data_IF_434819629993
#
_entry.id   IF_434819629993
#
_cell.length_a   1.000
_cell.length_b   1.000
_cell.length_c   1.000
_cell.angle_alpha   90.00
_cell.angle_beta   90.00
_cell.angle_gamma   90.00
#
_symmetry.space_group_name_H-M   'P 1'
#
loop_
_entity.id
_entity.type
_entity.pdbx_description
1 polymer ?
#
# COMPACT_ATOMS: atom_id res chain seq x y z
N UNK A 1 -25.32 1.67 26.60
CA UNK A 1 -24.61 3.41 25.98
C UNK A 1 -23.91 3.21 24.69
N UNK A 2 -24.38 3.89 23.38
CA UNK A 2 -23.69 3.52 22.50
C UNK A 2 -21.95 3.99 22.74
N UNK A 3 -20.70 3.65 22.37
CA UNK A 3 -19.64 4.26 22.15
C UNK A 3 -19.79 5.06 21.03
N UNK A 4 -19.94 6.31 21.23
CA UNK A 4 -19.57 7.40 20.34
C UNK A 4 -18.28 7.23 19.81
N UNK A 5 -17.87 6.44 18.50
CA UNK A 5 -16.67 6.16 18.39
C UNK A 5 -16.34 8.05 17.02
N UNK A 6 -15.73 8.68 18.07
CA UNK A 6 -15.25 9.41 16.77
C UNK A 6 -14.68 9.14 15.81
N UNK A 7 -15.11 9.26 14.89
CA UNK A 7 -14.18 8.62 13.31
C UNK A 7 -12.92 9.82 13.39
N UNK A 8 -11.66 8.68 13.64
CA UNK A 8 -10.19 9.29 13.59
C UNK A 8 -10.53 9.76 11.91
N UNK A 9 -9.81 10.56 11.33
CA UNK A 9 -9.68 11.44 10.23
C UNK A 9 -8.03 11.68 10.14
N UNK A 10 -7.65 10.71 8.79
CA UNK A 10 -5.68 10.94 8.86
C UNK A 10 -5.84 12.77 9.22
N UNK A 11 -4.63 12.84 9.35
CA UNK A 11 -4.29 14.39 9.36
C UNK A 11 -2.46 14.43 9.65
N UNK A 12 -2.05 15.16 9.41
CA UNK A 12 -0.30 15.44 9.65
C UNK A 12 0.24 15.82 10.78
N UNK A 13 -0.58 15.43 12.04
CA UNK A 13 -0.28 15.76 13.02
C UNK A 13 0.78 14.77 13.33
N UNK A 14 1.25 13.55 13.02
CA UNK A 14 2.52 13.40 13.39
C UNK A 14 3.73 13.89 12.32
N UNK A 15 3.17 13.61 11.37
CA UNK A 15 4.38 14.14 9.87
C UNK A 15 5.25 15.46 10.93
N UNK A 16 4.29 16.43 11.45
CA UNK A 16 4.77 18.31 11.95
C UNK A 16 5.54 17.87 13.13
N UNK A 17 4.96 16.42 13.78
CA UNK A 17 5.96 16.49 15.39
C UNK A 17 7.28 16.12 15.18
N UNK A 18 7.29 15.18 13.56
CA UNK A 18 8.60 14.90 13.30
C UNK A 18 9.22 15.72 12.46
N UNK A 19 8.72 17.16 11.94
CA UNK A 19 9.18 17.99 11.66
C UNK A 19 9.72 18.82 12.32
N UNK A 20 9.00 18.70 13.62
CA UNK A 20 9.71 19.71 14.30
C UNK A 20 10.60 19.28 15.24
N UNK A 21 10.98 17.77 15.02
CA UNK A 21 12.33 17.44 15.66
C UNK A 21 13.53 17.62 14.66
N UNK A 22 13.55 17.85 13.97
CA UNK A 22 14.39 18.14 12.71
C UNK A 22 14.48 17.25 11.73
N UNK A 23 13.48 16.62 11.32
CA UNK A 23 13.43 15.27 10.28
C UNK A 23 13.11 16.11 9.24
N UNK A 24 14.00 16.14 8.45
CA UNK A 24 13.52 17.26 6.65
C UNK A 24 12.60 16.07 5.98
N UNK A 25 12.80 14.89 6.30
CA UNK A 25 12.02 13.84 5.13
C UNK A 25 11.36 13.00 6.24
N UNK A 26 10.39 12.57 5.58
CA UNK A 26 9.31 11.87 6.63
C UNK A 26 8.21 11.03 5.67
N UNK A 27 8.94 9.63 5.19
CA UNK A 27 8.29 8.57 4.58
C UNK A 27 7.14 7.94 5.52
N UNK A 28 6.16 7.92 4.86
CA UNK A 28 4.97 6.80 5.22
C UNK A 28 4.73 5.72 4.03
N UNK A 29 4.79 4.44 4.56
CA UNK A 29 4.91 3.35 3.80
C UNK A 29 3.55 2.60 4.13
N UNK A 30 3.06 1.68 3.26
CA UNK A 30 2.04 1.00 3.57
C UNK A 30 1.37 -0.09 2.51
N UNK A 31 1.16 -1.24 2.25
CA UNK A 31 0.92 -2.32 1.60
C UNK A 31 -0.71 -2.04 1.16
N UNK A 32 -0.99 -3.35 -0.24
CA UNK A 32 -1.60 -3.70 -0.51
C UNK A 32 -1.91 -4.88 -1.02
N UNK A 33 -2.71 -6.02 -0.70
CA UNK A 33 -3.16 -7.78 -1.35
C UNK A 33 -2.23 -8.34 -0.43
N UNK A 34 -2.03 -8.54 0.64
CA UNK A 34 -1.96 -9.11 1.91
C UNK A 34 -2.29 -10.98 1.75
N UNK A 35 -4.04 -10.10 1.57
CA UNK A 35 -4.84 -11.40 1.73
C UNK A 35 -5.13 -12.08 0.26
N UNK A 36 -4.83 -11.61 -0.71
CA UNK A 36 -5.68 -11.98 -1.89
C UNK A 36 -4.82 -13.81 -1.98
N UNK A 37 -5.68 -14.32 -3.14
CA UNK A 37 -5.06 -15.70 -3.35
C UNK A 37 -4.03 -15.73 -5.13
N UNK A 38 -4.66 -14.37 -5.06
CA UNK A 38 -3.62 -14.03 -6.77
C UNK A 38 -3.09 -13.25 -6.97
N UNK A 39 -1.98 -12.94 -8.04
CA UNK A 39 -1.65 -11.85 -8.20
C UNK A 39 -0.46 -11.08 -6.72
N UNK A 40 0.34 -9.83 -7.19
CA UNK A 40 1.40 -9.56 -6.09
C UNK A 40 0.88 -8.80 -5.11
N UNK A 41 1.59 -8.40 -4.08
CA UNK A 41 1.85 -7.38 -3.10
C UNK A 41 2.76 -6.53 -3.73
N UNK A 42 1.77 -4.90 -3.44
CA UNK A 42 2.09 -3.51 -3.87
C UNK A 42 2.35 -3.32 -2.53
N UNK A 43 3.19 -2.15 -2.16
CA UNK A 43 3.31 -1.19 -1.09
C UNK A 43 4.19 -0.01 -1.83
N UNK A 44 3.37 1.41 -1.28
CA UNK A 44 3.80 2.47 -1.63
C UNK A 44 4.38 3.02 -0.34
N UNK A 45 5.64 3.93 -1.23
CA UNK A 45 6.02 5.37 -0.14
C UNK A 45 5.60 6.24 -0.35
N UNK A 46 5.30 7.28 0.63
CA UNK A 46 4.90 8.70 0.32
C UNK A 46 5.60 9.95 1.36
N UNK A 47 5.76 10.88 0.60
CA UNK A 47 6.34 12.02 1.56
C UNK A 47 5.54 13.30 1.17
N UNK A 48 5.81 14.06 2.21
CA UNK A 48 5.06 15.95 1.40
C UNK A 48 6.47 16.21 1.60
N UNK A 49 6.89 16.82 0.33
CA UNK A 49 7.89 18.12 0.54
C UNK A 49 7.85 19.31 1.33
N UNK A 50 8.79 19.49 2.24
CA UNK A 50 8.82 20.74 2.76
C UNK A 50 9.08 21.90 2.37
N UNK A 51 9.25 22.67 1.45
CA UNK A 51 9.63 24.11 1.32
C UNK A 51 9.90 25.09 2.30
N UNK A 52 10.70 25.67 2.53
CA UNK A 52 10.77 27.14 3.46
C UNK A 52 10.06 28.47 3.28
N UNK A 53 9.85 28.20 1.91
CA UNK A 53 8.83 29.57 1.16
C UNK A 53 7.32 29.28 1.00
N UNK A 54 6.77 28.34 1.30
CA UNK A 54 5.37 28.07 1.03
C UNK A 54 3.97 26.84 1.44
N UNK A 55 5.05 26.22 2.34
CA UNK A 55 4.30 25.60 3.72
C UNK A 55 3.08 25.30 4.06
N UNK A 56 2.45 26.69 4.21
CA UNK A 56 1.10 26.84 4.79
C UNK A 56 0.06 26.84 3.55
N UNK A 57 0.63 27.42 2.32
CA UNK A 57 -0.51 27.45 1.45
C UNK A 57 -0.62 26.31 0.55
N UNK A 58 0.53 25.62 0.36
CA UNK A 58 0.70 24.01 -0.08
C UNK A 58 0.09 22.89 0.83
N UNK A 59 0.07 23.45 1.95
CA UNK A 59 -0.33 22.33 3.05
C UNK A 59 -2.08 22.64 2.78
N UNK A 60 -2.70 23.69 2.83
CA UNK A 60 -3.78 24.01 3.11
C UNK A 60 -4.63 23.93 1.46
N UNK A 61 -3.81 23.84 0.08
CA UNK A 61 -4.70 23.39 -1.06
C UNK A 61 -4.31 22.10 -1.42
N UNK A 62 -3.61 21.15 -0.20
CA UNK A 62 -3.61 20.04 -0.08
C UNK A 62 -4.81 19.13 0.73
N UNK A 63 -4.79 19.82 2.00
CA UNK A 63 -5.97 19.45 2.38
C UNK A 63 -7.80 20.00 1.87
N UNK A 64 -7.61 21.08 1.29
CA UNK A 64 -9.11 21.18 0.60
C UNK A 64 -9.13 20.24 -0.25
N UNK A 65 -7.88 19.72 -1.40
CA UNK A 65 -8.45 19.06 -2.50
C UNK A 65 -8.62 17.51 -2.01
N UNK A 66 -7.87 17.52 -1.38
CA UNK A 66 -7.75 15.76 -0.26
C UNK A 66 -9.01 15.96 0.87
N UNK A 67 -10.17 16.74 1.08
CA UNK A 67 -11.17 16.68 2.19
C UNK A 67 -11.78 15.42 2.05
N UNK A 68 -12.15 14.51 2.62
CA UNK A 68 -12.21 13.32 3.09
C UNK A 68 -11.49 12.05 2.47
N UNK A 69 -10.26 12.08 2.48
CA UNK A 69 -8.73 10.95 2.64
C UNK A 69 -9.35 10.17 3.63
N UNK A 70 -9.48 9.15 3.70
CA UNK A 70 -9.19 7.79 4.49
C UNK A 70 -8.73 6.83 3.98
N UNK A 71 -8.42 5.71 4.91
CA UNK A 71 -8.32 4.26 4.56
C UNK A 71 -9.24 3.84 3.54
N UNK A 72 -8.29 3.79 2.62
CA UNK A 72 -8.48 2.80 0.87
C UNK A 72 -9.19 2.05 1.00
N UNK A 73 -9.72 1.19 2.05
CA UNK A 73 -10.68 0.04 1.83
C UNK A 73 -12.05 0.98 2.32
N UNK A 74 -12.25 2.04 3.15
CA UNK A 74 -13.33 2.74 3.87
C UNK A 74 -13.90 3.62 2.07
N UNK A 75 -13.08 3.54 0.96
CA UNK A 75 -13.34 4.65 -0.33
C UNK A 75 -14.36 3.31 -1.36
N UNK A 76 -15.20 4.16 -2.10
CA UNK A 76 -15.51 3.61 -3.19
C UNK A 76 -14.43 3.38 -4.20
N UNK A 77 -14.20 2.61 -5.16
CA UNK A 77 -13.30 2.48 -6.22
C UNK A 77 -13.79 3.50 -6.94
N UNK A 78 -13.90 4.93 -7.61
CA UNK A 78 -14.01 5.96 -8.09
C UNK A 78 -13.45 6.62 -7.36
N UNK A 79 -13.83 6.86 -5.83
CA UNK A 79 -13.27 7.91 -4.82
C UNK A 79 -11.93 7.61 -4.93
N UNK A 80 -11.59 6.32 -4.62
CA UNK A 80 -9.88 5.44 -4.70
C UNK A 80 -9.45 6.23 -5.76
N UNK A 81 -9.48 5.88 -6.89
CA UNK A 81 -9.10 6.51 -8.29
C UNK A 81 -8.96 8.23 -9.03
N UNK A 82 -9.80 8.71 -8.24
CA UNK A 82 -10.08 10.47 -8.09
C UNK A 82 -8.83 10.79 -6.99
N UNK A 83 -8.62 10.07 -6.30
CA UNK A 83 -7.78 10.86 -5.03
C UNK A 83 -6.54 10.15 -5.66
N UNK A 84 -6.53 8.60 -6.38
CA UNK A 84 -5.24 8.80 -6.73
C UNK A 84 -4.89 9.33 -7.77
N UNK A 85 -5.29 9.78 -9.06
CA UNK A 85 -4.73 10.99 -9.54
C UNK A 85 -4.08 12.41 -8.96
N UNK A 86 -5.19 12.62 -7.95
CA UNK A 86 -4.40 13.89 -7.18
C UNK A 86 -3.06 13.63 -6.43
N UNK A 87 -3.55 12.57 -5.89
CA UNK A 87 -1.96 12.67 -4.73
C UNK A 87 -0.87 12.31 -5.80
N UNK A 88 -0.70 11.53 -6.77
CA UNK A 88 -0.16 10.91 -7.99
C UNK A 88 1.01 12.30 -9.13
N UNK A 89 0.19 13.66 -9.09
CA UNK A 89 0.03 14.27 -9.59
C UNK A 89 0.56 15.57 -8.84
N UNK A 90 0.41 15.91 -7.35
CA UNK A 90 0.43 16.76 -6.74
C UNK A 90 1.60 17.12 -6.67
N UNK A 91 2.31 18.23 -6.56
CA UNK A 91 3.42 19.14 -6.97
C UNK A 91 3.86 18.80 -5.30
N UNK A 92 3.41 18.71 -4.29
CA UNK A 92 4.12 18.54 -2.83
C UNK A 92 3.98 16.82 -2.46
N UNK A 93 3.46 16.29 -3.52
CA UNK A 93 3.78 15.17 -2.84
C UNK A 93 4.50 14.18 -3.63
N UNK A 94 5.54 13.50 -2.84
CA UNK A 94 6.32 12.37 -3.76
C UNK A 94 6.22 10.87 -3.63
N UNK A 95 5.82 10.21 -4.42
CA UNK A 95 5.72 8.30 -4.53
C UNK A 95 6.64 7.73 -4.79
N UNK A 96 6.87 6.83 -4.09
CA UNK A 96 7.70 5.34 -5.08
C UNK A 96 6.38 4.50 -5.02
N UNK A 97 7.11 3.46 -5.73
CA UNK A 97 6.07 1.85 -5.64
C UNK A 97 7.12 0.83 -5.95
N UNK A 98 6.45 -0.06 -4.71
CA UNK A 98 6.93 -1.32 -5.17
C UNK A 98 5.99 -2.41 -5.33
N UNK A 99 6.70 -3.61 -6.19
CA UNK A 99 5.66 -4.52 -6.82
C UNK A 99 6.64 -6.07 -6.31
N UNK A 100 6.04 -6.91 -5.22
CA UNK A 100 6.22 -8.24 -5.86
C UNK A 100 5.54 -9.37 -6.07
N UNK A 101 6.12 -9.63 -6.77
CA UNK A 101 5.21 -11.41 -7.37
C UNK A 101 4.54 -12.78 -6.29
N UNK A 102 3.90 -13.08 -7.04
CA UNK A 102 3.61 -14.31 -6.46
C UNK A 102 4.53 -15.17 -6.23
N UNK A 103 5.61 -15.55 -7.25
CA UNK A 103 6.45 -16.65 -6.84
C UNK A 103 7.44 -16.36 -5.67
N UNK A 104 7.80 -14.73 -5.86
CA UNK A 104 8.59 -14.32 -4.69
C UNK A 104 8.01 -14.88 -3.22
N UNK A 105 6.07 -14.20 -3.42
CA UNK A 105 5.40 -14.75 -1.94
C UNK A 105 5.40 -15.80 -1.20
N UNK A 106 5.56 -16.70 -2.97
CA UNK A 106 5.50 -18.55 -2.11
C UNK A 106 6.90 -18.58 -1.77
N UNK A 107 8.07 -18.20 -2.24
CA UNK A 107 9.37 -18.77 -1.68
C UNK A 107 9.66 -17.96 -0.51
N UNK A 108 9.05 -16.76 0.21
CA UNK A 108 9.84 -16.10 1.41
C UNK A 108 8.47 -15.59 2.00
N UNK A 109 7.50 -16.00 2.38
CA UNK A 109 5.84 -16.15 2.61
C UNK A 109 5.46 -14.10 2.47
N UNK A 110 4.10 -13.64 2.82
CA UNK A 110 3.49 -12.75 2.70
C UNK A 110 4.41 -11.60 3.42
N UNK A 111 4.68 -11.91 4.62
CA UNK A 111 5.20 -10.79 5.32
C UNK A 111 5.88 -10.39 5.05
N UNK A 112 7.32 -11.08 4.76
CA UNK A 112 8.59 -11.12 4.13
C UNK A 112 8.13 -10.30 2.70
N UNK A 113 7.22 -10.44 2.20
CA UNK A 113 7.03 -9.96 0.74
C UNK A 113 6.66 -8.74 0.54
N UNK A 114 5.61 -8.39 1.88
CA UNK A 114 5.04 -7.13 1.58
C UNK A 114 6.34 -6.03 2.33
N UNK A 115 7.16 -6.62 3.59
CA UNK A 115 8.70 -5.84 4.09
C UNK A 115 9.20 -5.67 2.50
N UNK A 116 9.65 -6.68 1.91
CA UNK A 116 10.08 -6.38 0.74
C UNK A 116 9.64 -5.65 -0.35
N UNK A 117 8.08 -5.55 -0.23
CA UNK A 117 7.81 -4.68 -1.20
C UNK A 117 7.87 -2.75 -0.91
N UNK A 118 7.75 -2.63 0.23
CA UNK A 118 7.96 -1.44 0.82
C UNK A 118 9.47 -1.38 0.82
N UNK A 119 10.50 -1.71 1.26
CA UNK A 119 11.75 -1.77 0.77
C UNK A 119 11.71 -1.31 -0.20
N UNK A 120 11.41 -2.36 -1.59
CA UNK A 120 11.34 -1.26 -3.14
C UNK A 120 10.36 0.14 -3.51
N UNK A 121 9.86 0.03 -2.54
CA UNK A 121 8.81 1.95 -3.05
C UNK A 121 9.72 2.40 -2.39
N UNK A 122 10.51 2.17 -1.35
CA UNK A 122 11.48 3.41 -0.54
C UNK A 122 12.36 3.57 -1.27
N UNK A 123 13.43 2.64 -1.61
CA UNK A 123 14.22 2.44 -2.96
C UNK A 123 13.72 3.27 -4.42
N UNK A 124 12.91 3.25 -4.78
CA UNK A 124 11.83 3.77 -5.87
C UNK A 124 11.97 5.41 -5.61
N UNK A 125 11.53 5.55 -4.40
CA UNK A 125 11.38 7.00 -4.34
C UNK A 125 12.97 7.34 -3.88
N UNK A 126 13.50 6.86 -3.36
CA UNK A 126 14.71 7.75 -2.97
C UNK A 126 16.07 7.96 -4.53
N UNK A 127 15.31 7.07 -5.84
CA UNK A 127 15.92 7.03 -7.06
C UNK A 127 15.42 8.49 -7.53
N UNK A 128 14.08 8.90 -7.52
CA UNK A 128 13.62 10.31 -8.17
C UNK A 128 14.37 11.34 -6.89
N UNK A 129 14.67 11.17 -5.61
CA UNK A 129 14.99 12.64 -4.93
C UNK A 129 16.10 12.24 -4.57
N UNK A 130 17.43 11.12 -5.40
CA UNK A 130 18.73 11.70 -4.96
C UNK A 130 19.26 11.86 -3.95
N UNK A 131 18.54 11.06 -2.81
CA UNK A 131 18.88 11.77 -1.12
C UNK A 131 20.00 10.48 -1.17
N UNK A 132 20.84 11.25 -0.55
CA UNK A 132 23.00 10.83 -0.69
C UNK A 132 22.78 10.05 0.28
N UNK A 133 21.90 10.66 1.38
CA UNK A 133 21.68 9.86 2.66
C UNK A 133 20.91 9.71 4.04
N UNK A 134 20.48 8.84 4.23
CA UNK A 134 19.14 8.18 5.00
C UNK A 134 19.40 8.70 6.58
N UNK A 135 20.37 9.56 6.99
CA UNK A 135 20.75 10.19 8.54
C UNK A 135 19.64 11.21 8.53
N UNK A 136 18.88 11.96 8.07
CA UNK A 136 17.79 13.10 8.28
C UNK A 136 16.44 12.49 8.03
N UNK A 137 16.33 11.24 7.86
CA UNK A 137 14.89 10.78 6.88
C UNK A 137 14.20 10.06 8.70
N UNK A 138 12.95 9.71 8.56
CA UNK A 138 12.12 9.02 9.42
C UNK A 138 11.49 8.30 8.76
N UNK A 139 10.81 7.15 9.07
CA UNK A 139 9.70 6.35 8.37
C UNK A 139 8.15 6.00 9.42
N UNK A 140 7.70 6.10 9.15
CA UNK A 140 5.86 5.75 9.71
C UNK A 140 5.90 4.78 8.46
N UNK A 141 5.67 3.41 9.23
CA UNK A 141 4.93 2.29 8.87
C UNK A 141 3.72 1.45 9.12
N UNK A 142 2.86 1.64 8.65
CA UNK A 142 1.52 1.19 9.32
C UNK A 142 1.90 -0.47 9.66
N UNK A 143 1.57 -1.28 10.86
CA UNK A 143 2.00 -2.14 11.23
C UNK A 143 2.69 -2.45 12.25
N UNK A 144 2.90 -3.56 13.21
CA UNK A 144 3.11 -3.80 14.59
C UNK A 144 4.84 -4.40 14.99
N UNK A 145 5.02 -5.09 13.49
CA UNK A 145 6.59 -5.81 13.76
C UNK A 145 7.05 -5.67 12.22
N UNK A 146 8.59 -5.09 12.43
CA UNK A 146 9.18 -5.06 10.65
C UNK A 146 10.62 -6.38 11.30
N UNK A 147 10.69 -6.83 10.00
CA UNK A 147 11.25 -8.40 10.27
C UNK A 147 12.96 -7.74 8.97
N UNK A 148 12.68 -6.66 8.26
CA UNK A 148 13.15 -6.62 6.83
C UNK A 148 14.50 -5.29 7.74
N UNK A 149 15.57 -6.38 7.38
CA UNK A 149 17.03 -5.89 7.76
C UNK A 149 17.43 -3.88 6.86
N UNK A 150 16.87 -3.88 5.95
CA UNK A 150 17.39 -2.62 5.51
C UNK A 150 16.67 -1.28 6.41
N UNK A 151 15.10 -2.01 5.97
CA UNK A 151 13.88 -0.33 6.91
C UNK A 151 14.36 -0.58 7.81
N UNK A 152 14.81 -1.14 8.78
CA UNK A 152 15.32 -1.34 10.11
C UNK A 152 16.39 -0.42 10.54
N UNK A 153 17.02 -0.36 9.96
CA UNK A 153 17.91 0.74 9.54
C UNK A 153 18.19 2.43 9.57
N UNK A 154 17.09 2.53 9.01
CA UNK A 154 16.69 3.67 9.01
C UNK A 154 15.32 3.99 10.27
N UNK A 155 15.49 5.28 10.71
CA UNK A 155 14.94 5.59 12.05
C UNK A 155 13.16 5.53 11.99
N UNK A 156 12.74 5.25 12.58
CA UNK A 156 10.95 4.26 12.28
C UNK A 156 10.43 4.46 13.37
N UNK A 157 9.37 4.21 12.91
CA UNK A 157 7.87 4.50 14.02
C UNK A 157 6.78 3.31 13.84
N UNK A 158 6.35 2.62 13.72
CA UNK A 158 5.41 1.63 13.84
C UNK A 158 3.66 2.27 14.29
N UNK A 159 3.02 2.18 13.79
CA UNK A 159 1.76 2.98 13.90
C UNK A 159 0.44 1.88 13.46
N UNK A 160 0.06 0.99 14.43
CA UNK A 160 -1.20 0.30 14.17
C UNK A 160 -2.58 1.49 13.47
N UNK A 161 -2.77 0.78 12.10
CA UNK A 161 -3.53 1.83 11.66
C UNK A 161 -3.24 3.23 11.34
N UNK A 162 -2.01 2.98 10.72
CA UNK A 162 -1.32 4.35 10.49
C UNK A 162 -2.23 4.97 9.39
N UNK A 163 -2.84 4.04 8.37
CA UNK A 163 -3.70 4.75 7.21
C UNK A 163 -4.65 5.52 7.16
N UNK A 164 -5.51 5.07 8.73
CA UNK A 164 -6.84 5.80 9.97
C UNK A 164 -6.20 7.13 10.29
N UNK A 165 -4.64 7.31 10.45
CA UNK A 165 -4.21 8.50 11.61
C UNK A 165 -3.46 9.39 10.67
N UNK A 166 -2.80 9.10 10.03
CA UNK A 166 -1.98 9.55 9.32
C UNK A 166 -1.99 9.73 7.89
N UNK A 167 -1.72 11.25 7.69
CA UNK A 167 -1.90 11.60 6.11
C UNK A 167 -1.33 10.63 5.54
N UNK A 168 -0.06 11.04 5.29
CA UNK A 168 0.85 10.29 4.17
C UNK A 168 0.69 8.47 4.07
N UNK A 169 0.62 7.99 5.28
CA UNK A 169 0.10 6.71 5.05
C UNK A 169 -1.74 6.00 4.56
N UNK A 170 -2.15 7.45 5.07
CA UNK A 170 -3.42 6.74 3.76
C UNK A 170 -3.24 7.12 2.13
N UNK A 171 -2.61 8.25 2.13
CA UNK A 171 -2.12 8.30 0.84
C UNK A 171 -1.33 7.09 0.28
N UNK A 172 -0.51 7.06 0.89
CA UNK A 172 0.18 5.74 0.58
C UNK A 172 -0.61 4.24 0.38
N UNK A 173 -1.50 3.66 1.37
CA UNK A 173 -2.75 3.11 1.15
C UNK A 173 -3.29 3.29 -0.38
N UNK A 174 -3.37 4.37 -0.72
CA UNK A 174 -4.32 4.27 -1.76
C UNK A 174 -3.37 4.40 -2.64
N UNK A 175 -2.38 4.72 -2.61
CA UNK A 175 -1.49 4.41 -3.72
C UNK A 175 -1.08 3.12 -3.78
N UNK A 176 -0.99 2.40 -3.42
CA UNK A 176 -0.61 0.91 -3.17
C UNK A 176 -1.71 0.19 -3.44
N UNK A 177 -3.26 0.25 -3.07
CA UNK A 177 -4.46 -0.12 -3.27
C UNK A 177 -4.75 -0.08 -5.08
N UNK A 178 -4.81 1.22 -5.35
CA UNK A 178 -5.07 1.20 -6.65
C UNK A 178 -4.20 0.96 -7.82
N UNK A 179 -2.68 0.74 -7.47
CA UNK A 179 -1.92 0.33 -8.68
C UNK A 179 -1.92 -1.05 -8.50
N UNK A 180 -2.40 -1.91 -7.29
CA UNK A 180 -2.20 -3.27 -7.85
C UNK A 180 -3.89 -3.56 -8.39
N UNK A 181 -4.87 -3.09 -8.07
CA UNK A 181 -5.81 -3.11 -8.77
C UNK A 181 -6.23 -3.12 -9.76
N UNK A 182 -5.27 -2.22 -10.59
CA UNK A 182 -4.53 -1.57 -11.46
C UNK A 182 -4.03 -3.47 -12.76
N UNK A 183 -3.47 -3.99 -11.36
CA UNK A 183 -2.48 -4.63 -12.29
C UNK A 183 -3.16 -6.02 -11.92
N UNK A 184 -4.21 -6.22 -11.08
CA UNK A 184 -5.43 -7.19 -11.54
C UNK A 184 -6.54 -7.33 -12.38
N UNK A 185 -7.01 -5.91 -13.19
CA UNK A 185 -7.81 -6.01 -13.76
C UNK A 185 -7.01 -6.34 -15.78
N UNK A 186 -5.34 -6.18 -15.44
CA UNK A 186 -4.56 -6.20 -16.51
C UNK A 186 -4.34 -7.86 -16.67
N UNK A 187 -4.04 -8.70 -15.65
CA UNK A 187 -3.79 -9.95 -15.17
C UNK A 187 -5.28 -10.58 -15.60
N UNK A 188 -6.74 -9.93 -15.32
CA UNK A 188 -7.82 -10.55 -16.19
C UNK A 188 -7.87 -10.47 -16.85
N UNK A 189 -7.66 -9.45 -18.05
CA UNK A 189 -7.69 -9.66 -19.40
C UNK A 189 -6.86 -10.85 -19.83
N UNK A 190 -5.28 -11.23 -19.51
CA UNK A 190 -4.46 -12.63 -19.74
C UNK A 190 -5.59 -14.38 -19.07
N UNK A 191 -6.13 -13.96 -17.51
CA UNK A 191 -7.06 -15.05 -17.53
C UNK A 191 -8.53 -15.10 -17.14
N UNK A 192 -9.24 -14.38 -18.12
CA UNK A 192 -10.54 -13.82 -18.01
C UNK A 192 -11.28 -14.66 -17.64
N UNK A 193 -11.63 -16.28 -17.46
CA UNK A 193 -12.05 -17.25 -16.78
C UNK A 193 -12.18 -16.96 -15.15
N UNK A 194 -11.04 -16.40 -14.70
CA UNK A 194 -10.86 -16.21 -13.27
C UNK A 194 -11.73 -14.85 -12.87
N UNK A 195 -11.95 -14.01 -13.40
CA UNK A 195 -12.75 -12.70 -13.14
C UNK A 195 -11.82 -11.98 -12.18
N UNK A 196 -10.96 -12.09 -12.49
CA UNK A 196 -10.07 -11.32 -11.24
C UNK A 196 -10.54 -9.49 -11.44
N UNK A 197 -10.98 -9.22 -12.43
CA UNK A 197 -11.65 -7.21 -12.59
C UNK A 197 -12.63 -7.60 -11.39
N UNK A 198 -13.37 -8.52 -10.86
CA UNK A 198 -14.55 -8.17 -9.72
C UNK A 198 -13.50 -8.44 -8.69
N UNK A 199 -12.99 -9.56 -8.13
CA UNK A 199 -12.45 -9.63 -6.33
C UNK A 199 -11.06 -9.53 -6.19
N UNK A 200 -10.36 -9.11 -7.53
CA UNK A 200 -8.60 -8.58 -7.68
C UNK A 200 -7.60 -9.78 -7.24
N UNK A 201 -8.15 -11.09 -7.13
CA UNK A 201 -7.27 -12.04 -6.65
C UNK A 201 -7.49 -12.42 -4.47
N UNK A 202 -8.83 -11.71 -4.51
CA UNK A 202 -9.17 -12.19 -3.14
C UNK A 202 -10.21 -13.43 -2.81
N UNK A 203 -10.22 -13.89 -1.61
CA UNK A 203 -10.93 -15.00 -1.66
C UNK A 203 -12.31 -14.89 -1.26
N UNK A 204 -13.13 -14.83 -2.41
CA UNK A 204 -14.47 -14.14 -2.48
C UNK A 204 -15.25 -15.67 -3.10
N UNK A 205 -16.51 -16.53 -2.45
CA UNK A 205 -17.13 -17.13 -3.15
C UNK A 205 -16.67 -17.60 -4.67
N UNK A 206 -16.82 -16.27 -5.63
CA UNK A 206 -16.60 -16.56 -7.23
C UNK A 206 -15.46 -16.87 -7.46
N UNK A 207 -14.45 -16.32 -6.43
CA UNK A 207 -12.63 -17.16 -7.23
C UNK A 207 -12.70 -18.42 -6.41
N UNK A 208 -13.16 -18.89 -5.44
CA UNK A 208 -13.08 -20.49 -5.40
C UNK A 208 -13.52 -21.07 -5.88
N UNK A 209 -14.74 -20.54 -6.80
CA UNK A 209 -15.95 -21.51 -7.61
C UNK A 209 -14.84 -21.32 -8.68
N UNK A 210 -14.02 -20.51 -9.39
CA UNK A 210 -13.48 -20.40 -10.41
C UNK A 210 -12.11 -21.25 -10.00
N UNK A 211 -11.54 -21.17 -9.08
CA UNK A 211 -10.13 -22.18 -8.90
C UNK A 211 -10.71 -23.25 -8.52
N UNK A 212 -11.78 -23.80 -8.16
CA UNK A 212 -12.03 -25.47 -8.12
C UNK A 212 -12.58 -26.00 -10.17
N UNK A 213 -13.06 -25.06 -10.55
CA UNK A 213 -13.55 -25.19 -12.24
C UNK A 213 -12.62 -25.02 -12.60
N UNK A 214 -11.49 -24.34 -13.09
CA UNK A 214 -10.12 -24.28 -13.36
C UNK A 214 -9.05 -24.51 -13.40
N UNK A 215 -8.53 -24.67 -12.30
CA UNK A 215 -7.34 -25.21 -11.22
C UNK A 215 -6.82 -23.88 -10.73
N UNK A 216 -5.77 -24.02 -10.91
CA UNK A 216 -4.61 -22.82 -10.47
C UNK A 216 -4.00 -22.54 -11.45
N UNK A 217 -4.36 -21.18 -11.94
CA UNK A 217 -3.39 -20.13 -12.99
C UNK A 217 -1.90 -19.76 -12.25
N UNK A 218 -0.96 -19.59 -13.09
CA UNK A 218 0.30 -19.46 -12.63
C UNK A 218 0.29 -17.92 -12.15
N UNK A 219 -0.63 -17.03 -11.78
CA UNK A 219 -0.54 -15.99 -10.99
C UNK A 219 -1.05 -16.23 -9.69
N UNK A 220 -1.83 -17.69 -9.14
CA UNK A 220 -2.24 -17.50 -7.55
C UNK A 220 -1.08 -18.55 -7.08
N UNK A 221 -0.97 -17.85 -5.94
CA UNK A 221 0.00 -18.16 -4.76
C UNK A 221 -0.35 -19.54 -4.05
N UNK A 222 0.76 -20.38 -4.78
CA UNK A 222 0.68 -21.93 -4.24
C UNK A 222 1.25 -21.99 -2.99
N UNK A 223 1.36 -21.45 -2.35
CA UNK A 223 1.78 -21.88 -0.71
C UNK A 223 0.32 -21.13 0.08
N UNK A 224 -0.43 -20.18 -0.43
CA UNK A 224 -2.00 -20.13 0.26
C UNK A 224 -2.79 -20.95 0.00
N UNK A 225 -3.25 -21.91 1.49
CA UNK A 225 -4.27 -22.84 1.32
C UNK A 225 -5.42 -23.19 0.50
N UNK A 226 -6.36 -21.90 0.50
CA UNK A 226 -7.55 -22.54 -0.59
C UNK A 226 -6.93 -22.89 -2.08
N UNK A 227 -5.60 -22.52 -2.43
CA UNK A 227 -4.56 -22.92 -3.91
C UNK A 227 -4.12 -24.55 -3.39
N UNK A 228 -3.15 -23.96 -2.06
CA UNK A 228 -2.69 -25.63 -2.50
C UNK A 228 -3.65 -26.59 -2.40
N UNK A 229 -4.97 -26.40 -1.33
CA UNK A 229 -5.71 -27.72 -1.64
C UNK A 229 -6.52 -27.58 -2.58
N UNK A 230 -6.80 -26.96 -3.34
CA UNK A 230 -6.75 -26.72 -5.18
C UNK A 230 -5.92 -27.97 -6.01
N UNK A 231 -4.71 -27.66 -5.97
CA UNK A 231 -3.55 -28.31 -6.23
C UNK A 231 -3.70 -29.80 -5.75
N UNK A 232 -3.64 -29.97 -4.97
CA UNK A 232 -3.53 -31.41 -4.20
C UNK A 232 -4.81 -32.50 -4.39
N UNK A 233 -5.83 -31.99 -4.69
CA UNK A 233 -6.97 -32.50 -5.24
C UNK A 233 -7.70 -32.07 -6.19
N UNK A 234 -6.89 -31.71 -7.59
CA UNK A 234 -7.56 -31.81 -8.79
C UNK A 234 -8.69 -32.53 -8.88
N UNK A 235 -10.48 -31.70 -8.99
CA UNK A 235 -11.23 -32.23 -9.42
C UNK A 235 -10.99 -33.12 -10.60
N UNK A 236 -10.87 -34.54 -11.04
CA UNK A 236 -10.81 -34.66 -12.52
C UNK A 236 -12.05 -34.75 -13.02
#
# INVERSE_FOLDING_TARGET
MAKLRFMIKPSLREEKKLWRKGYKTVVCLDEAGRGPLAGPVTAAAVMIKISKSNLKSKILNLKSNLKGIKDSKKLSPKKRDEFYKILTKHPAIEWGIGIVSEKIIDRINIKNAAELAMEKALRNLNCKLQIANWGTEFLIIDGLNLKNNFLKKIRHRMIVKADEKVFSCAAASIIAKVTRDRIMRKLHKKYPQYRFDIHKGYCTKLHLARLQKFGSSPIHRKSFSPVLACNLNPKS
#
